data_IF_145359211062
#
_entry.id   IF_145359211062
#
_cell.length_a   1.000
_cell.length_b   1.000
_cell.length_c   1.000
_cell.angle_alpha   90.00
_cell.angle_beta   90.00
_cell.angle_gamma   90.00
#
_symmetry.space_group_name_H-M   'P 1'
#
loop_
_entity.id
_entity.type
_entity.pdbx_description
1 polymer ?
#
# COMPACT_ATOMS: atom_id res chain seq x y z
N UNK A 1 -0.40 14.31 -18.81
CA UNK A 1 -0.08 13.19 -18.42
C UNK A 1 0.84 12.42 -17.50
N UNK A 2 2.28 12.91 -17.22
CA UNK A 2 3.29 12.33 -16.60
C UNK A 2 2.78 13.40 -15.14
N UNK A 3 2.66 14.36 -15.12
CA UNK A 3 2.33 14.99 -13.87
C UNK A 3 1.29 15.26 -12.81
N UNK A 4 0.09 14.85 -13.68
CA UNK A 4 -1.02 14.74 -13.15
C UNK A 4 -1.19 13.46 -12.57
N UNK A 5 -0.36 12.48 -12.95
CA UNK A 5 -0.38 11.22 -12.28
C UNK A 5 0.27 10.94 -10.97
N UNK A 6 1.22 11.75 -11.24
CA UNK A 6 2.37 12.20 -10.02
C UNK A 6 1.95 12.90 -8.54
N UNK A 7 0.66 13.96 -8.90
CA UNK A 7 0.05 14.16 -8.17
C UNK A 7 -0.95 13.73 -7.57
N UNK A 8 -1.85 12.97 -8.43
CA UNK A 8 -2.56 11.90 -7.72
C UNK A 8 -1.93 10.74 -6.98
N UNK A 9 -0.85 10.60 -7.22
CA UNK A 9 -0.25 8.82 -6.60
C UNK A 9 0.04 9.87 -5.04
N UNK A 10 0.59 11.11 -5.33
CA UNK A 10 1.12 11.92 -3.73
C UNK A 10 -0.13 12.52 -2.68
N UNK A 11 -1.68 12.21 -3.92
CA UNK A 11 -2.53 12.48 -2.73
C UNK A 11 -2.95 11.50 -2.57
N UNK A 12 -2.79 10.45 -3.12
CA UNK A 12 -3.07 9.03 -2.54
C UNK A 12 -2.58 8.12 -1.33
N UNK A 13 -0.67 8.99 -1.89
CA UNK A 13 -0.09 8.51 -0.38
C UNK A 13 -0.06 9.29 0.94
N UNK A 14 -0.62 10.48 0.95
CA UNK A 14 -1.09 11.37 2.01
C UNK A 14 -2.28 10.61 2.61
N UNK A 15 -3.32 10.57 1.60
CA UNK A 15 -4.75 9.83 2.50
C UNK A 15 -4.54 8.41 3.21
N UNK A 16 -3.60 7.56 2.41
CA UNK A 16 -3.18 6.24 2.98
C UNK A 16 -2.42 6.45 4.28
N UNK A 17 -1.46 7.62 4.39
CA UNK A 17 -1.12 7.49 5.95
C UNK A 17 -1.51 8.47 6.85
N UNK A 18 -2.59 9.18 6.34
CA UNK A 18 -3.88 9.62 7.88
C UNK A 18 -4.82 8.59 8.33
N UNK A 19 -4.74 7.81 6.83
CA UNK A 19 -5.66 6.58 7.27
C UNK A 19 -4.98 5.21 8.31
N UNK A 20 -3.91 4.98 8.24
CA UNK A 20 -2.84 4.34 9.00
C UNK A 20 -2.57 5.30 10.48
N UNK A 21 -2.39 6.15 10.44
CA UNK A 21 -2.43 6.81 11.70
C UNK A 21 -3.27 6.77 12.47
N UNK A 22 -4.90 6.91 12.07
CA UNK A 22 -5.98 7.08 12.69
C UNK A 22 -6.53 5.51 12.98
N UNK A 23 -6.38 4.73 12.10
CA UNK A 23 -6.53 3.07 12.24
C UNK A 23 -5.81 2.54 13.29
N UNK A 24 -4.23 3.23 13.26
CA UNK A 24 -3.37 2.02 13.97
C UNK A 24 -2.99 0.94 13.25
N UNK A 25 -3.13 0.43 12.02
CA UNK A 25 -2.85 -0.10 11.41
C UNK A 25 -2.47 -0.13 9.68
N UNK A 26 -1.14 -0.71 9.75
CA UNK A 26 -0.42 -0.62 8.19
C UNK A 26 -0.01 -2.01 7.62
N UNK A 27 0.40 -2.04 6.76
CA UNK A 27 0.97 -3.34 5.79
C UNK A 27 1.98 -3.37 6.04
N UNK A 28 2.79 -4.50 5.99
CA UNK A 28 3.66 -4.58 6.04
C UNK A 28 4.61 -4.67 4.21
N UNK A 29 5.63 -3.85 4.19
CA UNK A 29 6.40 -3.55 3.01
C UNK A 29 6.77 -4.75 2.24
N UNK A 30 7.45 -5.59 2.51
CA UNK A 30 7.48 -6.69 2.20
C UNK A 30 6.29 -7.92 1.43
N UNK A 31 5.31 -7.44 2.55
CA UNK A 31 4.45 -8.34 2.27
C UNK A 31 3.44 -7.67 0.52
N UNK A 32 3.38 -6.51 1.11
CA UNK A 32 2.81 -5.58 -0.15
C UNK A 32 3.65 -5.34 -1.50
N UNK A 33 5.05 -6.05 -1.36
CA UNK A 33 5.84 -5.95 -2.83
C UNK A 33 5.60 -7.38 -3.22
N UNK A 34 5.85 -8.01 -2.24
CA UNK A 34 5.17 -9.63 -3.07
C UNK A 34 4.37 -9.79 -3.30
N UNK A 35 3.33 -9.16 -2.82
CA UNK A 35 1.80 -9.77 -3.28
C UNK A 35 1.90 -8.55 -5.36
N UNK A 36 2.45 -7.77 -4.74
CA UNK A 36 2.01 -6.57 -6.09
C UNK A 36 3.53 -7.29 -7.28
N UNK A 37 4.22 -7.73 -6.82
CA UNK A 37 4.84 -8.44 -7.82
C UNK A 37 4.65 -10.00 -8.31
N UNK A 38 3.77 -10.44 -7.58
CA UNK A 38 2.96 -12.08 -7.79
C UNK A 38 1.97 -11.53 -8.93
N UNK A 39 1.03 -10.41 -8.35
CA UNK A 39 -0.17 -10.01 -9.29
C UNK A 39 0.35 -9.35 -10.92
N UNK A 40 1.05 -8.95 -11.01
CA UNK A 40 1.68 -8.16 -12.38
C UNK A 40 2.50 -9.74 -13.34
N UNK A 41 2.92 -10.52 -12.33
CA UNK A 41 3.14 -12.06 -13.25
C UNK A 41 2.09 -12.65 -13.47
N UNK A 42 1.09 -12.51 -12.92
CA UNK A 42 -0.43 -13.04 -12.79
C UNK A 42 -0.45 -14.28 -12.60
N UNK A 43 0.50 -14.57 -11.34
CA UNK A 43 0.46 -15.61 -10.28
C UNK A 43 -0.60 -15.45 -9.16
N UNK A 44 -0.96 -16.65 -8.43
CA UNK A 44 -2.32 -16.60 -7.12
C UNK A 44 -1.11 -15.96 -5.95
N UNK A 45 -1.45 -14.57 -5.38
CA UNK A 45 -0.55 -14.84 -4.19
C UNK A 45 -1.81 -13.55 -3.48
N UNK A 46 -1.51 -14.61 -1.97
CA UNK A 46 -2.43 -14.43 -0.76
C UNK A 46 -2.31 -12.72 -0.72
N UNK A 47 -3.31 -12.33 -0.34
CA UNK A 47 -3.40 -10.65 -0.01
C UNK A 47 -3.22 -10.47 1.68
N UNK A 48 -1.92 -9.12 1.75
CA UNK A 48 -1.41 -9.36 2.66
C UNK A 48 -2.70 -8.23 3.60
N UNK A 49 -2.14 -9.05 4.95
CA UNK A 49 -3.61 -8.81 5.89
C UNK A 49 -2.84 -7.32 7.17
N UNK A 50 -3.61 -6.14 6.90
CA UNK A 50 -3.06 -5.15 7.86
C UNK A 50 -2.43 -5.59 9.40
N UNK A 51 -1.65 -5.50 9.82
CA UNK A 51 -0.89 -5.62 11.14
C UNK A 51 -0.50 -4.14 12.23
N UNK A 52 -0.69 -3.87 13.62
CA UNK A 52 -0.88 -3.15 14.30
C UNK A 52 0.75 -2.24 13.93
N UNK A 53 0.36 -0.76 13.63
CA UNK A 53 1.24 0.26 13.40
C UNK A 53 2.03 0.83 14.40
N UNK A 54 3.20 0.61 14.72
CA UNK A 54 4.15 0.81 15.78
C UNK A 54 3.49 0.50 16.85
N UNK A 55 4.35 -0.09 17.29
CA UNK A 55 4.37 -0.36 19.24
C UNK A 55 4.79 0.20 19.73
#
# INVERSE_FOLDING_TARGET
MAAEQKIALLADAEAAYEHMCQSGEGYEASDVHRYIHARVRGESAERPQPKRWRE
#
